data_IF_716363748062
#
_entry.id   IF_716363748062
#
_cell.length_a   1.000
_cell.length_b   1.000
_cell.length_c   1.000
_cell.angle_alpha   90.00
_cell.angle_beta   90.00
_cell.angle_gamma   90.00
#
_symmetry.space_group_name_H-M   'P 1'
#
loop_
_entity.id
_entity.type
_entity.pdbx_description
1 polymer ?
#
# COMPACT_ATOMS: atom_id res chain seq x y z
N UNK A 1 21.89 46.11 31.64
CA UNK A 1 21.04 44.93 30.95
C UNK A 1 19.50 44.61 31.33
N UNK A 2 18.98 45.09 30.49
CA UNK A 2 17.14 45.03 30.49
C UNK A 2 17.10 43.31 30.09
N UNK A 3 16.05 43.20 30.91
CA UNK A 3 16.32 41.72 30.95
C UNK A 3 14.94 41.63 30.10
N UNK A 4 14.77 40.95 28.85
CA UNK A 4 13.63 40.17 27.89
C UNK A 4 12.42 39.99 28.87
N UNK A 5 11.14 40.40 28.28
CA UNK A 5 9.89 39.78 29.22
C UNK A 5 10.25 38.50 29.07
N UNK A 6 9.90 37.57 29.72
CA UNK A 6 9.85 36.25 30.03
C UNK A 6 8.35 36.40 28.89
N UNK A 7 8.41 35.54 27.60
CA UNK A 7 7.13 35.21 27.17
C UNK A 7 5.88 34.01 28.03
N UNK A 8 4.92 35.16 28.30
CA UNK A 8 3.59 33.66 28.44
C UNK A 8 3.76 32.57 27.72
N UNK A 9 3.58 31.40 28.91
CA UNK A 9 3.35 30.03 27.89
C UNK A 9 1.60 30.14 27.59
N UNK A 10 1.75 30.52 26.07
CA UNK A 10 0.68 30.32 25.28
C UNK A 10 -0.35 29.10 25.79
N UNK A 11 -1.32 29.69 26.53
CA UNK A 11 -1.78 28.72 27.01
C UNK A 11 -2.84 27.84 25.52
N UNK A 12 -2.73 26.72 25.51
CA UNK A 12 -3.48 25.95 24.14
C UNK A 12 -4.86 26.09 23.89
N UNK A 13 -5.42 27.33 23.27
CA UNK A 13 -6.57 27.64 22.99
C UNK A 13 -7.46 25.78 22.63
N UNK A 14 -8.36 25.73 23.51
CA UNK A 14 -9.16 24.49 22.92
C UNK A 14 -9.80 24.71 21.69
N UNK A 15 -9.82 25.81 20.99
CA UNK A 15 -10.74 26.35 20.07
C UNK A 15 -9.76 26.29 18.80
N UNK A 16 -8.79 25.86 19.07
CA UNK A 16 -7.33 26.15 17.90
C UNK A 16 -7.68 25.04 16.83
N UNK A 17 -7.92 25.75 16.02
CA UNK A 17 -7.99 24.85 14.60
C UNK A 17 -6.45 24.22 14.04
N UNK A 18 -6.20 23.05 13.98
CA UNK A 18 -4.80 22.40 13.12
C UNK A 18 -5.19 22.12 11.65
N UNK A 19 -4.73 22.51 10.56
CA UNK A 19 -4.64 21.98 9.55
C UNK A 19 -3.12 21.51 9.07
N UNK A 20 -3.12 20.47 8.25
CA UNK A 20 -1.78 20.66 7.62
C UNK A 20 -1.89 21.31 6.40
N UNK A 21 -0.89 22.11 5.89
CA UNK A 21 -0.86 22.76 4.82
C UNK A 21 0.71 21.91 3.86
N UNK A 22 0.72 21.67 2.75
CA UNK A 22 1.59 21.75 1.96
C UNK A 22 2.51 23.04 1.35
N UNK A 23 3.93 22.76 1.61
CA UNK A 23 4.31 24.12 1.43
C UNK A 23 5.88 23.08 0.49
N UNK A 24 6.31 23.57 -0.53
CA UNK A 24 7.39 23.39 -1.07
C UNK A 24 8.52 24.13 -0.44
N UNK A 25 10.16 23.60 -0.57
CA UNK A 25 11.41 23.94 -0.23
C UNK A 25 11.29 25.44 -0.54
N UNK A 26 11.13 26.07 -2.17
CA UNK A 26 11.26 27.11 -3.06
C UNK A 26 10.38 28.00 -1.95
N UNK A 27 9.23 27.85 -1.85
CA UNK A 27 8.39 29.02 -0.71
C UNK A 27 9.31 29.46 0.78
N UNK A 28 9.52 28.37 0.87
CA UNK A 28 10.35 28.00 2.54
C UNK A 28 11.55 29.20 2.04
N UNK A 29 12.01 28.73 1.05
CA UNK A 29 13.40 29.59 1.42
C UNK A 29 13.35 31.01 0.50
N UNK A 30 12.39 31.21 -0.02
CA UNK A 30 11.74 32.42 -0.49
C UNK A 30 11.18 33.23 0.90
N UNK A 31 10.79 32.41 1.82
CA UNK A 31 10.04 33.61 2.66
C UNK A 31 8.48 33.56 2.13
N UNK A 32 8.07 33.01 1.59
CA UNK A 32 6.21 32.95 0.90
C UNK A 32 5.36 32.95 2.03
N UNK A 33 5.64 33.18 2.77
CA UNK A 33 4.51 33.10 4.36
C UNK A 33 3.27 33.77 4.04
N UNK A 34 3.11 34.36 2.84
CA UNK A 34 1.86 34.68 2.88
C UNK A 34 0.78 33.37 1.45
N UNK A 35 1.79 33.29 0.77
CA UNK A 35 1.44 31.86 0.16
C UNK A 35 0.92 30.64 1.13
N UNK A 36 1.74 30.26 2.16
CA UNK A 36 1.62 29.29 2.68
C UNK A 36 0.40 29.78 3.87
N UNK A 37 -0.10 30.52 4.36
CA UNK A 37 -0.96 31.43 5.05
C UNK A 37 -2.75 30.98 4.58
N UNK A 38 -2.37 31.56 2.79
CA UNK A 38 -3.80 31.52 1.96
C UNK A 38 -4.18 29.99 2.07
N UNK A 39 -3.13 29.26 1.28
CA UNK A 39 -3.54 27.85 1.75
C UNK A 39 -3.93 27.13 2.78
N UNK A 40 -3.37 27.75 3.70
CA UNK A 40 -4.21 27.55 5.32
C UNK A 40 -5.61 28.01 5.53
N UNK A 41 -5.94 29.13 4.43
CA UNK A 41 -7.80 29.58 5.00
C UNK A 41 -8.28 28.90 3.96
N UNK A 42 -7.68 28.29 2.36
CA UNK A 42 -8.35 27.56 1.69
C UNK A 42 -8.36 26.39 1.70
N UNK A 43 -7.61 25.52 2.62
CA UNK A 43 -7.76 24.22 3.03
C UNK A 43 -9.17 24.42 4.40
N UNK A 44 -8.82 25.58 5.24
CA UNK A 44 -9.74 25.50 6.44
C UNK A 44 -11.20 25.92 6.07
N UNK A 45 -11.58 26.66 5.00
CA UNK A 45 -12.50 27.42 4.20
C UNK A 45 -13.18 25.70 4.37
N UNK A 46 -12.70 24.76 3.04
CA UNK A 46 -12.90 23.65 2.57
C UNK A 46 -13.26 22.94 3.77
N UNK A 47 -12.71 22.67 4.59
CA UNK A 47 -13.00 21.67 6.02
C UNK A 47 -14.30 22.28 6.83
N UNK A 48 -13.95 23.19 6.83
CA UNK A 48 -15.48 23.96 8.08
C UNK A 48 -16.05 25.19 7.48
N UNK A 49 -16.17 25.45 5.89
CA UNK A 49 -17.29 26.52 5.69
C UNK A 49 -16.44 27.67 6.06
N UNK A 50 -15.77 28.22 6.33
CA UNK A 50 -15.34 29.30 6.25
C UNK A 50 -14.02 29.56 6.54
N UNK A 51 -13.62 30.82 6.28
CA UNK A 51 -12.40 31.31 6.55
C UNK A 51 -12.17 32.22 7.03
N UNK A 52 -10.70 32.75 8.12
CA UNK A 52 -11.17 33.58 9.43
C UNK A 52 -9.66 34.41 8.57
N UNK A 53 -9.89 34.94 6.82
CA UNK A 53 -9.30 36.24 6.46
C UNK A 53 -9.66 37.51 6.96
N UNK A 54 -10.58 37.87 7.21
CA UNK A 54 -10.55 38.90 7.81
C UNK A 54 -10.64 39.44 9.40
N UNK A 55 -10.49 38.32 9.94
CA UNK A 55 -10.10 38.63 11.52
C UNK A 55 -9.02 38.58 11.78
N UNK A 56 -8.67 39.46 13.22
CA UNK A 56 -6.97 39.51 13.52
C UNK A 56 -6.35 38.43 14.25
N UNK A 57 -7.48 37.61 13.61
CA UNK A 57 -6.61 35.86 14.16
C UNK A 57 -5.11 35.68 13.74
N UNK A 58 -4.58 35.72 14.26
CA UNK A 58 -3.22 35.20 13.99
C UNK A 58 -2.52 33.70 13.39
N UNK A 59 -2.28 33.43 12.78
CA UNK A 59 -1.93 31.83 12.21
C UNK A 59 -0.78 31.59 12.45
N UNK A 60 -0.72 30.65 13.30
CA UNK A 60 0.43 30.33 13.66
C UNK A 60 0.94 29.00 13.04
N UNK A 61 2.56 28.58 12.91
CA UNK A 61 2.77 27.38 12.36
C UNK A 61 3.61 26.74 13.80
N UNK A 62 2.42 25.75 14.00
CA UNK A 62 3.05 24.85 15.26
C UNK A 62 3.91 23.63 14.84
N UNK A 63 4.30 23.61 13.82
CA UNK A 63 5.24 22.20 14.11
C UNK A 63 5.51 22.31 12.02
N UNK A 64 6.39 21.52 11.69
CA UNK A 64 7.21 21.45 10.37
C UNK A 64 7.20 20.30 10.13
N UNK A 65 6.69 19.42 9.26
CA UNK A 65 7.38 17.91 8.60
C UNK A 65 7.62 18.12 7.10
N UNK A 66 8.87 17.34 7.25
CA UNK A 66 9.78 17.11 6.28
C UNK A 66 9.50 15.94 5.48
N UNK A 67 9.59 15.53 4.84
CA UNK A 67 9.48 14.03 3.37
C UNK A 67 10.29 14.11 2.54
N UNK A 68 12.18 13.72 2.85
CA UNK A 68 12.30 13.51 0.95
C UNK A 68 12.42 12.38 1.28
N UNK A 69 12.39 12.24 -0.37
CA UNK A 69 12.20 11.51 -0.93
C UNK A 69 13.62 11.11 -1.80
N UNK A 70 14.64 10.27 -1.84
CA UNK A 70 15.43 9.68 -2.52
C UNK A 70 15.06 8.85 -4.01
N UNK A 71 15.12 9.24 -4.85
CA UNK A 71 15.17 8.69 -6.27
C UNK A 71 15.99 7.54 -6.37
N UNK A 72 15.50 6.37 -6.22
CA UNK A 72 16.72 5.29 -6.71
C UNK A 72 16.65 4.77 -8.24
N UNK A 73 17.37 3.95 -8.60
CA UNK A 73 17.30 3.13 -10.20
C UNK A 73 16.31 2.04 -10.05
N UNK A 74 15.20 2.42 -10.60
CA UNK A 74 14.65 0.49 -10.36
C UNK A 74 15.22 -0.59 -11.34
N UNK A 75 15.31 -1.99 -10.69
CA UNK A 75 15.84 -2.97 -11.56
C UNK A 75 15.39 -3.22 -12.50
N UNK A 76 15.19 -3.27 -13.86
CA UNK A 76 14.59 -3.56 -14.72
C UNK A 76 13.79 -5.23 -14.51
N UNK A 77 12.56 -4.74 -15.04
CA UNK A 77 11.59 -5.95 -15.35
C UNK A 77 11.90 -6.83 -16.22
N UNK A 78 12.50 -8.15 -15.79
CA UNK A 78 12.78 -8.94 -17.19
C UNK A 78 11.71 -9.92 -17.10
N UNK A 79 10.59 -10.09 -18.16
CA UNK A 79 9.80 -11.22 -18.47
C UNK A 79 10.52 -12.63 -18.55
N UNK A 80 10.20 -13.08 -17.84
CA UNK A 80 10.61 -14.85 -17.70
C UNK A 80 9.86 -15.34 -19.56
N UNK A 81 10.95 -16.08 -20.05
CA UNK A 81 10.12 -16.84 -21.09
C UNK A 81 8.71 -17.65 -20.92
N UNK A 82 7.89 -18.26 -21.56
CA UNK A 82 6.68 -18.71 -21.26
C UNK A 82 7.56 -20.04 -21.36
N UNK A 83 7.38 -21.03 -19.95
CA UNK A 83 7.56 -22.42 -20.25
C UNK A 83 6.30 -23.42 -20.66
N UNK A 84 5.07 -23.33 -20.96
CA UNK A 84 4.02 -23.93 -20.80
C UNK A 84 3.40 -23.85 -19.54
N UNK A 85 2.28 -24.83 -19.71
CA UNK A 85 0.81 -25.12 -18.64
C UNK A 85 1.23 -26.01 -17.54
N UNK A 86 1.71 -26.99 -18.04
CA UNK A 86 1.89 -27.93 -16.94
C UNK A 86 3.02 -27.79 -16.03
N UNK A 87 2.46 -28.16 -14.83
CA UNK A 87 3.05 -27.79 -13.70
C UNK A 87 3.62 -29.01 -12.62
N UNK A 88 3.42 -30.08 -13.42
CA UNK A 88 3.39 -31.71 -12.50
C UNK A 88 5.33 -31.52 -12.35
N UNK A 89 6.25 -31.21 -13.21
CA UNK A 89 7.87 -31.24 -12.54
C UNK A 89 7.95 -30.16 -11.76
N UNK A 90 7.25 -29.31 -10.82
CA UNK A 90 7.08 -28.53 -9.53
C UNK A 90 6.60 -29.43 -8.40
N UNK A 91 5.48 -30.42 -8.74
CA UNK A 91 5.46 -30.95 -7.83
C UNK A 91 6.22 -31.72 -6.62
N UNK A 92 5.69 -32.20 -5.37
CA UNK A 92 6.98 -32.12 -4.62
C UNK A 92 5.86 -33.56 -3.89
N UNK A 93 4.34 -33.36 -3.59
CA UNK A 93 3.49 -34.61 -2.58
C UNK A 93 2.75 -33.63 -2.45
N UNK A 94 2.11 -34.96 -1.90
CA UNK A 94 0.66 -34.31 -1.00
C UNK A 94 0.96 -34.13 0.58
N UNK A 95 -0.43 -34.08 0.81
CA UNK A 95 -0.45 -33.88 2.46
C UNK A 95 -2.12 -33.57 2.56
N UNK A 96 -2.47 -34.49 3.99
CA UNK A 96 -3.74 -33.79 4.12
C UNK A 96 -3.47 -32.46 4.50
N UNK A 97 -5.04 -31.56 4.46
CA UNK A 97 -5.06 -30.20 4.43
C UNK A 97 -7.06 -29.95 5.05
N UNK A 98 -7.07 -29.61 5.54
CA UNK A 98 -8.22 -29.36 6.24
C UNK A 98 -9.18 -28.21 4.79
N UNK A 99 -10.26 -28.86 4.64
CA UNK A 99 -11.05 -28.07 3.30
C UNK A 99 -12.45 -27.40 4.10
N UNK A 100 -12.17 -25.88 4.34
CA UNK A 100 -13.15 -25.28 5.10
C UNK A 100 -14.73 -25.57 3.90
N UNK A 101 -14.75 -26.12 3.32
CA UNK A 101 -15.86 -25.65 2.21
C UNK A 101 -17.03 -26.98 2.38
N UNK A 102 -15.59 -28.40 2.37
CA UNK A 102 -16.28 -29.30 2.94
C UNK A 102 -16.42 -29.56 4.18
N UNK A 103 -15.72 -29.24 5.13
CA UNK A 103 -15.71 -29.30 6.60
C UNK A 103 -14.35 -30.77 6.92
N UNK A 104 -13.84 -31.11 6.31
CA UNK A 104 -12.74 -32.27 6.32
C UNK A 104 -11.53 -32.08 5.63
N UNK A 105 -10.41 -32.75 6.51
CA UNK A 105 -9.57 -32.97 6.03
C UNK A 105 -9.27 -33.59 4.29
N UNK A 106 -8.53 -33.62 3.63
CA UNK A 106 -8.23 -34.12 1.94
C UNK A 106 -6.08 -33.91 2.08
N UNK A 107 -6.52 -35.17 0.87
CA UNK A 107 -5.15 -35.34 0.75
C UNK A 107 -5.08 -33.94 -0.88
N UNK A 108 -4.16 -33.11 -0.74
CA UNK A 108 -3.79 -31.78 -1.48
C UNK A 108 -2.35 -31.78 -1.70
N UNK A 109 -2.23 -31.45 -3.35
CA UNK A 109 -0.96 -31.57 -3.50
C UNK A 109 -0.62 -30.16 -2.88
N UNK A 110 1.14 -30.48 -2.86
CA UNK A 110 2.29 -29.06 -2.69
C UNK A 110 2.78 -28.98 -3.94
N UNK A 111 3.14 -28.33 -4.15
CA UNK A 111 4.07 -27.60 -5.40
C UNK A 111 5.67 -26.80 -4.92
N UNK A 112 6.31 -27.09 -4.95
CA UNK A 112 7.53 -26.22 -5.17
C UNK A 112 7.57 -24.45 -6.18
N UNK A 113 6.96 -23.67 -4.91
CA UNK A 113 6.84 -22.01 -5.99
C UNK A 113 8.20 -21.82 -6.37
N UNK A 114 9.37 -22.02 -5.96
CA UNK A 114 10.65 -21.87 -7.11
C UNK A 114 10.85 -22.25 -7.86
N UNK A 115 10.43 -23.55 -7.96
CA UNK A 115 10.06 -24.29 -9.84
C UNK A 115 9.29 -24.23 -10.39
N UNK A 116 7.84 -23.51 -10.03
CA UNK A 116 6.95 -23.02 -10.88
C UNK A 116 7.47 -21.71 -11.61
N UNK A 117 6.98 -22.14 -13.19
CA UNK A 117 7.97 -21.50 -14.08
C UNK A 117 6.63 -20.52 -15.22
N UNK A 118 6.74 -19.36 -15.82
CA UNK A 118 5.79 -18.43 -16.56
C UNK A 118 5.02 -19.64 -17.11
N UNK A 119 3.37 -19.19 -17.16
CA UNK A 119 2.81 -19.96 -17.86
C UNK A 119 2.10 -21.30 -17.35
N UNK A 120 3.15 -21.54 -16.13
CA UNK A 120 2.42 -23.03 -15.23
C UNK A 120 1.01 -22.48 -14.80
N UNK A 121 0.22 -23.50 -14.61
CA UNK A 121 -1.31 -23.59 -14.26
C UNK A 121 -1.25 -24.50 -13.27
N UNK A 122 -2.34 -24.27 -12.12
CA UNK A 122 -2.86 -25.21 -11.18
C UNK A 122 -3.97 -25.17 -10.77
N UNK A 123 -4.63 -26.19 -10.61
CA UNK A 123 -5.86 -26.30 -10.46
C UNK A 123 -6.12 -26.48 -8.66
N UNK A 124 -7.01 -25.90 -7.95
CA UNK A 124 -7.36 -26.40 -6.82
C UNK A 124 -8.32 -27.49 -6.14
N UNK A 125 -8.49 -27.79 -5.35
CA UNK A 125 -7.46 -27.47 -4.24
C UNK A 125 -5.93 -27.77 -4.49
N UNK A 126 -4.69 -27.10 -3.79
CA UNK A 126 -3.60 -27.19 -4.01
C UNK A 126 -2.59 -26.02 -3.05
N UNK A 127 -1.63 -26.36 -2.62
CA UNK A 127 -0.80 -25.82 -1.84
C UNK A 127 0.66 -25.52 -3.13
N UNK A 128 0.71 -24.13 -2.80
CA UNK A 128 2.15 -23.91 -3.57
C UNK A 128 3.07 -23.17 -2.14
N UNK A 129 4.11 -24.04 -1.87
CA UNK A 129 5.31 -23.30 -1.05
C UNK A 129 6.43 -22.19 -2.15
N UNK A 130 6.22 -21.70 -0.91
CA UNK A 130 8.02 -20.40 -1.44
C UNK A 130 8.52 -20.61 -0.17
N UNK A 131 10.15 -20.31 0.27
CA UNK A 131 10.96 -19.97 1.12
C UNK A 131 10.10 -19.14 2.02
N UNK A 132 9.66 -17.96 1.55
CA UNK A 132 8.63 -16.94 2.61
C UNK A 132 7.41 -17.10 2.78
N UNK A 133 6.57 -17.60 1.96
CA UNK A 133 5.51 -18.02 2.11
C UNK A 133 4.48 -19.01 1.25
N UNK A 134 3.49 -19.24 1.65
CA UNK A 134 2.86 -21.03 1.61
C UNK A 134 1.62 -20.07 0.88
N UNK A 135 1.12 -20.54 -0.20
CA UNK A 135 -0.08 -19.70 -1.36
C UNK A 135 -0.88 -21.06 -1.21
N UNK A 136 -2.44 -21.51 -0.66
CA UNK A 136 -3.31 -22.00 -0.77
C UNK A 136 -4.50 -21.90 -1.91
N UNK A 137 -4.95 -22.64 -2.92
CA UNK A 137 -5.70 -22.44 -3.83
C UNK A 137 -7.17 -23.20 -3.60
N UNK A 138 -7.95 -23.03 -3.42
CA UNK A 138 -8.88 -23.22 -2.71
C UNK A 138 -9.84 -23.88 -3.87
N UNK A 139 -10.44 -25.03 -3.59
CA UNK A 139 -11.36 -25.63 -4.71
C UNK A 139 -12.33 -24.81 -5.79
N UNK A 140 -12.10 -24.60 -6.69
CA UNK A 140 -13.16 -23.70 -7.79
C UNK A 140 -11.73 -22.20 -8.14
N UNK A 141 -10.91 -22.45 -7.78
CA UNK A 141 -9.93 -21.70 -7.89
C UNK A 141 -8.82 -22.47 -9.03
N UNK A 142 -8.22 -21.66 -9.68
CA UNK A 142 -7.37 -21.80 -10.70
C UNK A 142 -5.67 -20.77 -10.35
N UNK A 143 -4.37 -21.37 -10.16
CA UNK A 143 -3.32 -20.28 -10.32
C UNK A 143 -2.90 -20.34 -11.59
N UNK A 144 -2.60 -19.07 -11.81
CA UNK A 144 -1.34 -19.10 -13.23
C UNK A 144 -0.14 -18.67 -12.53
N UNK A 145 0.90 -18.60 -13.47
CA UNK A 145 2.01 -17.65 -12.96
C UNK A 145 2.47 -17.13 -13.90
N UNK A 146 2.16 -15.82 -13.74
CA UNK A 146 2.87 -14.76 -14.63
C UNK A 146 4.43 -14.61 -15.28
N UNK A 147 4.63 -13.60 -16.39
CA UNK A 147 5.39 -13.19 -16.41
C UNK A 147 6.92 -12.59 -15.85
N UNK A 148 5.99 -12.25 -14.53
CA UNK A 148 7.46 -11.87 -13.60
C UNK A 148 7.38 -12.69 -12.37
N UNK A 149 7.01 -13.86 -12.33
CA UNK A 149 7.19 -15.21 -11.40
C UNK A 149 6.14 -14.95 -10.33
N UNK A 150 4.61 -14.28 -10.66
CA UNK A 150 3.74 -13.64 -9.71
C UNK A 150 2.56 -14.87 -10.09
N UNK A 151 1.93 -15.14 -8.80
CA UNK A 151 0.79 -16.15 -8.85
C UNK A 151 -0.57 -15.41 -8.85
N UNK A 152 -1.23 -15.70 -10.00
CA UNK A 152 -2.40 -15.06 -10.17
C UNK A 152 -3.53 -16.23 -10.13
N UNK A 153 -4.38 -15.27 -8.72
CA UNK A 153 -5.45 -16.70 -8.29
C UNK A 153 -7.07 -16.28 -9.02
N UNK A 154 -7.15 -17.01 -9.90
CA UNK A 154 -8.30 -16.39 -10.64
C UNK A 154 -9.52 -17.73 -10.53
N UNK A 155 -11.35 -17.32 -10.05
CA UNK A 155 -12.36 -17.88 -9.64
C UNK A 155 -12.36 -18.87 -11.12
N UNK A 156 -12.39 -20.34 -11.01
CA UNK A 156 -12.79 -21.04 -12.37
C UNK A 156 -14.17 -21.74 -12.15
N UNK A 157 -14.80 -21.21 -11.43
CA UNK A 157 -16.33 -21.72 -11.30
C UNK A 157 -17.03 -20.73 -12.19
N UNK A 158 -17.07 -19.43 -12.46
CA UNK A 158 -17.65 -18.44 -13.40
C UNK A 158 -17.60 -18.63 -14.74
N UNK A 159 -16.26 -19.71 -15.31
CA UNK A 159 -16.74 -19.97 -16.88
C UNK A 159 -17.33 -20.69 -17.16
N UNK A 160 -18.62 -21.62 -16.57
CA UNK A 160 -19.22 -22.53 -16.96
C UNK A 160 -20.84 -22.05 -17.59
N UNK A 161 -21.01 -20.51 -17.68
CA UNK A 161 -22.35 -20.14 -17.89
C UNK A 161 -21.80 -19.00 -18.84
N UNK A 162 -20.93 -19.65 -20.10
CA UNK A 162 -21.13 -18.70 -21.60
C UNK A 162 -21.25 -19.40 -22.68
#
# INVERSE_FOLDING_TARGET
PRRAPRGRPLGVNPYSRRSLVQASAGQLREGAWDAVREAFHQRHDRLYGYALRDEATPVEMVSVRLSAVGETDKPPQVDEPRDGEDAAHALKGSRAVFQPDVGEFRETPVYDGDRLRHGNRLQGPAIVEKVTTTVFVPAGFGLAVDALGGFLLEDTTTETQR
#
